data_IF_217398451011
#
_entry.id   IF_217398451011
#
_cell.length_a   1.000
_cell.length_b   1.000
_cell.length_c   1.000
_cell.angle_alpha   90.00
_cell.angle_beta   90.00
_cell.angle_gamma   90.00
#
_symmetry.space_group_name_H-M   'P 1'
#
loop_
_entity.id
_entity.type
_entity.pdbx_description
1 polymer ?
#
# COMPACT_ATOMS: atom_id res chain seq x y z
N UNK A 1 -19.79 -5.11 13.60
CA UNK A 1 -18.64 -3.81 13.21
C UNK A 1 -18.20 -3.56 12.04
N UNK A 2 -17.74 -2.54 12.00
CA UNK A 2 -17.41 -2.24 10.29
C UNK A 2 -16.16 -2.20 10.51
N UNK A 3 -15.22 -1.80 11.92
CA UNK A 3 -14.12 -1.55 11.97
C UNK A 3 -13.44 -3.03 11.44
N UNK A 4 -14.28 -4.47 11.83
CA UNK A 4 -13.68 -5.32 11.66
C UNK A 4 -13.77 -5.69 10.49
N UNK A 5 -14.47 -5.33 9.60
CA UNK A 5 -14.41 -5.12 7.95
C UNK A 5 -12.89 -4.26 7.87
N UNK A 6 -13.05 -3.47 8.33
CA UNK A 6 -12.20 -2.67 7.42
C UNK A 6 -10.53 -3.00 7.51
N UNK A 7 -10.41 -3.89 8.93
CA UNK A 7 -9.61 -4.35 9.41
C UNK A 7 -9.24 -5.65 8.51
N UNK A 8 -10.46 -6.43 7.99
CA UNK A 8 -9.62 -7.30 7.56
C UNK A 8 -9.64 -7.43 5.90
N UNK A 9 -9.94 -6.27 5.65
CA UNK A 9 -9.60 -6.32 3.64
C UNK A 9 -8.53 -5.42 4.43
N UNK A 10 -7.42 -4.53 5.41
CA UNK A 10 -6.75 -4.16 5.58
C UNK A 10 -6.47 -2.95 5.33
N UNK A 11 -7.94 -2.32 5.16
CA UNK A 11 -7.65 -0.35 4.70
C UNK A 11 -8.47 -0.31 5.65
N UNK A 12 -7.59 1.27 6.50
CA UNK A 12 -7.66 1.87 7.34
C UNK A 12 -9.35 2.83 7.01
N UNK A 13 -9.53 3.46 7.97
CA UNK A 13 -11.06 4.46 7.60
C UNK A 13 -9.86 5.94 6.55
N UNK A 14 -11.21 5.85 5.63
CA UNK A 14 -10.70 6.97 4.88
C UNK A 14 -10.77 8.02 5.27
N UNK A 15 -10.37 9.44 4.52
CA UNK A 15 -10.85 10.53 4.95
C UNK A 15 -11.78 10.84 3.83
N UNK A 16 -12.75 12.00 4.18
CA UNK A 16 -13.53 12.36 3.13
C UNK A 16 -13.02 13.08 1.86
N UNK A 17 -13.85 12.44 0.65
CA UNK A 17 -12.91 12.72 -0.14
C UNK A 17 -12.35 11.68 -1.33
N UNK A 18 -11.67 10.69 -0.33
CA UNK A 18 -11.05 9.23 -0.52
C UNK A 18 -12.30 8.69 -1.05
N UNK A 19 -11.88 7.90 -2.45
CA UNK A 19 -12.34 6.95 -2.97
C UNK A 19 -12.14 5.37 -1.91
N UNK A 20 -13.24 4.78 -1.57
CA UNK A 20 -12.86 3.33 -1.18
C UNK A 20 -12.52 2.71 -2.11
N UNK A 21 -13.54 2.90 -3.16
CA UNK A 21 -13.11 1.83 -4.09
C UNK A 21 -12.34 1.91 -4.97
N UNK A 22 -11.64 3.01 -5.52
CA UNK A 22 -10.30 3.35 -5.84
C UNK A 22 -9.06 2.20 -4.85
N UNK A 23 -9.20 3.06 -3.83
CA UNK A 23 -8.39 2.30 -2.79
C UNK A 23 -8.24 0.56 -2.91
N UNK A 24 -9.41 0.19 -2.74
CA UNK A 24 -9.35 -1.24 -2.67
C UNK A 24 -8.90 -2.07 -3.86
N UNK A 25 -9.53 -1.00 -5.07
CA UNK A 25 -9.01 -1.40 -6.16
C UNK A 25 -7.26 -1.50 -6.70
N UNK A 26 -6.83 -0.39 -5.87
CA UNK A 26 -5.06 -0.16 -6.38
C UNK A 26 -4.52 -1.15 -5.58
N UNK A 27 -4.92 -1.25 -4.43
CA UNK A 27 -4.02 -1.75 -3.34
C UNK A 27 -4.30 -3.36 -3.62
N UNK A 28 -5.72 -4.09 -4.21
CA UNK A 28 -5.84 -5.42 -4.61
C UNK A 28 -4.52 -5.74 -5.76
N UNK A 29 -4.41 -4.58 -6.16
CA UNK A 29 -3.73 -4.75 -7.87
C UNK A 29 -2.14 -4.30 -6.98
N UNK A 30 -1.95 -4.42 -6.34
CA UNK A 30 -0.57 -4.57 -6.21
C UNK A 30 0.03 -5.95 -5.54
N UNK A 31 -0.96 -6.05 -4.81
CA UNK A 31 -1.07 -6.81 -3.71
C UNK A 31 -0.70 -8.63 -4.68
N UNK A 32 -2.20 -8.26 -5.97
CA UNK A 32 -1.67 -9.69 -6.78
C UNK A 32 -0.18 -9.62 -7.81
N UNK A 33 0.54 -8.09 -7.66
CA UNK A 33 1.35 -8.45 -8.30
C UNK A 33 2.40 -8.70 -7.58
N UNK A 34 2.66 -8.51 -6.37
CA UNK A 34 3.71 -8.67 -5.45
C UNK A 34 3.61 -10.09 -5.54
N UNK A 35 2.52 -10.57 -5.00
CA UNK A 35 1.93 -12.03 -5.20
C UNK A 35 2.67 -12.79 -5.90
N UNK A 36 2.61 -12.71 -7.18
CA UNK A 36 2.98 -13.25 -8.21
C UNK A 36 4.52 -12.97 -8.42
N UNK A 37 5.16 -11.81 -8.25
CA UNK A 37 6.14 -11.42 -8.28
C UNK A 37 7.23 -12.22 -7.09
N UNK A 38 6.43 -12.51 -6.05
CA UNK A 38 7.03 -13.98 -4.76
C UNK A 38 7.26 -15.55 -5.48
N UNK A 39 5.86 -15.60 -6.25
CA UNK A 39 5.73 -17.11 -6.78
C UNK A 39 7.15 -17.39 -8.37
N UNK A 40 7.41 -16.21 -8.60
CA UNK A 40 8.19 -16.26 -9.76
C UNK A 40 9.35 -15.90 -8.82
N UNK A 41 9.65 -16.18 -7.96
CA UNK A 41 11.33 -16.00 -6.99
C UNK A 41 12.04 -14.69 -7.62
N UNK A 42 11.41 -13.39 -8.13
CA UNK A 42 11.81 -12.45 -8.16
C UNK A 42 12.14 -11.37 -6.60
N UNK A 43 13.16 -10.73 -7.10
CA UNK A 43 13.64 -9.36 -5.97
C UNK A 43 12.12 -8.80 -5.96
N UNK A 44 11.59 -8.93 -4.11
CA UNK A 44 10.33 -7.71 -4.10
C UNK A 44 11.10 -6.51 -3.55
N UNK A 45 10.01 -5.72 -4.07
CA UNK A 45 9.97 -4.44 -3.80
C UNK A 45 9.69 -4.20 -2.29
N UNK A 46 9.25 -5.10 -1.52
CA UNK A 46 8.49 -4.84 -0.07
C UNK A 46 9.21 -6.01 0.37
N UNK A 47 8.90 -6.35 1.76
CA UNK A 47 9.12 -7.11 2.25
C UNK A 47 7.95 -8.04 2.08
N UNK A 48 8.27 -9.85 1.93
CA UNK A 48 7.88 -10.99 1.51
C UNK A 48 6.22 -10.84 2.56
N UNK A 49 6.62 -10.38 4.06
CA UNK A 49 5.88 -10.54 4.96
C UNK A 49 4.39 -9.79 4.89
N UNK A 50 4.33 -8.82 3.69
CA UNK A 50 3.44 -7.92 3.68
C UNK A 50 2.77 -8.84 2.83
N UNK A 51 2.75 -9.77 2.61
CA UNK A 51 1.55 -11.20 1.85
C UNK A 51 1.53 -11.80 3.63
N UNK A 52 1.41 -11.94 4.35
CA UNK A 52 0.94 -12.62 5.35
C UNK A 52 -0.38 -12.49 5.63
N UNK A 53 -0.86 -11.05 5.60
CA UNK A 53 -1.49 -10.39 6.38
C UNK A 53 -2.18 -9.12 5.40
N UNK A 54 -3.65 -8.66 4.81
CA UNK A 54 -3.89 -7.59 4.25
C UNK A 54 -3.67 -6.24 5.58
N UNK A 55 -3.40 -6.51 6.52
CA UNK A 55 -3.51 -5.83 7.61
C UNK A 55 -1.45 -5.67 8.00
N UNK A 56 -0.99 -6.45 7.62
CA UNK A 56 0.53 -6.62 7.26
C UNK A 56 1.33 -5.74 5.83
N UNK A 57 0.01 -6.40 5.14
CA UNK A 57 0.45 -5.00 3.81
C UNK A 57 0.65 -3.74 4.37
N UNK A 58 -1.09 -3.70 4.33
CA UNK A 58 -0.90 -2.02 4.80
C UNK A 58 0.45 -1.13 5.44
N UNK A 59 0.89 -2.33 6.81
CA UNK A 59 2.17 -1.63 8.06
C UNK A 59 3.32 -1.71 6.68
N UNK A 60 3.55 -2.70 5.85
CA UNK A 60 4.49 -2.76 5.13
C UNK A 60 4.52 -1.55 4.03
N UNK A 61 3.15 -1.23 3.40
CA UNK A 61 3.65 -0.14 2.34
C UNK A 61 3.63 0.99 2.88
N UNK A 62 3.00 1.39 4.06
CA UNK A 62 3.60 2.58 4.74
C UNK A 62 4.57 2.74 5.26
N UNK A 63 5.50 1.54 5.52
CA UNK A 63 7.07 1.61 6.19
C UNK A 63 7.88 2.05 5.04
N UNK A 64 7.55 1.63 3.83
CA UNK A 64 7.90 1.98 2.73
C UNK A 64 7.62 3.35 2.30
N UNK A 65 6.76 3.72 2.45
CA UNK A 65 6.23 5.13 2.10
C UNK A 65 6.94 6.10 2.68
N UNK A 66 7.14 5.86 4.05
CA UNK A 66 8.18 6.78 4.56
C UNK A 66 9.65 6.58 4.67
N UNK A 67 10.03 5.33 4.30
CA UNK A 67 11.70 5.35 4.16
C UNK A 67 12.49 4.98 2.87
N UNK A 68 11.46 4.61 1.98
CA UNK A 68 11.82 4.35 0.43
C UNK A 68 10.27 4.66 -0.41
N UNK A 69 10.33 5.74 -0.11
CA UNK A 69 9.25 6.38 -1.10
C UNK A 69 9.32 6.43 -2.76
N UNK A 70 10.39 6.57 -3.39
CA UNK A 70 11.13 6.08 -4.69
C UNK A 70 10.73 4.78 -5.07
N UNK A 71 10.94 3.65 -3.77
CA UNK A 71 10.73 2.12 -4.42
C UNK A 71 8.89 1.91 -4.65
N UNK A 72 8.30 2.46 -3.91
CA UNK A 72 6.70 2.32 -3.61
C UNK A 72 6.45 3.09 -4.85
N UNK A 73 6.79 3.99 -5.36
CA UNK A 73 6.22 5.17 -6.37
C UNK A 73 6.55 4.47 -7.72
N UNK A 74 7.57 3.98 -7.86
CA UNK A 74 8.39 3.15 -8.81
C UNK A 74 7.21 1.83 -9.25
N UNK A 75 7.10 1.30 -8.07
CA UNK A 75 6.47 0.00 -8.36
C UNK A 75 5.06 0.25 -8.57
N UNK A 76 4.67 1.09 -7.53
CA UNK A 76 2.72 1.12 -7.89
C UNK A 76 2.37 2.54 -7.44
N UNK A 77 2.51 3.15 -8.63
CA UNK A 77 2.44 4.79 -8.27
C UNK A 77 0.89 5.40 -7.89
N UNK A 78 0.03 4.44 -8.22
CA UNK A 78 -1.09 4.28 -7.62
C UNK A 78 -1.16 4.31 -5.97
N UNK A 79 -0.77 3.35 -6.02
CA UNK A 79 -0.87 3.58 -4.39
C UNK A 79 -0.03 4.49 -3.61
N UNK A 80 0.90 4.56 -4.40
CA UNK A 80 1.86 5.90 -3.47
C UNK A 80 0.95 7.05 -3.53
N UNK A 81 0.44 7.20 -4.79
CA UNK A 81 -0.62 8.76 -4.53
C UNK A 81 -2.15 8.57 -3.38
N UNK A 82 -2.33 7.26 -3.16
CA UNK A 82 -3.34 7.21 -2.01
C UNK A 82 -2.78 7.30 -0.85
N UNK A 83 -1.60 6.64 -0.63
CA UNK A 83 -1.18 7.12 0.86
C UNK A 83 -0.14 8.34 1.07
N UNK A 84 -0.16 9.64 -0.20
CA UNK A 84 0.07 10.51 -0.21
C UNK A 84 -1.06 11.32 0.30
N UNK A 85 -2.47 10.46 -0.25
CA UNK A 85 -3.48 11.47 0.46
C UNK A 85 -4.27 10.98 1.74
N UNK A 86 -3.78 10.49 2.38
CA UNK A 86 -4.15 9.53 3.37
C UNK A 86 -3.62 9.98 4.34
N UNK A 87 -2.05 9.99 4.20
CA UNK A 87 -1.17 10.54 5.64
C UNK A 87 -1.20 12.31 5.14
N UNK A 88 -1.40 12.63 3.73
CA UNK A 88 -1.20 14.00 3.75
C UNK A 88 0.02 14.81 3.78
N UNK A 89 1.46 13.87 3.69
CA UNK A 89 2.55 13.82 3.14
C UNK A 89 2.91 13.73 1.66
N UNK A 90 3.97 14.33 1.37
CA UNK A 90 4.20 13.48 0.30
C UNK A 90 5.83 13.17 0.23
N UNK A 91 6.24 12.39 0.84
CA UNK A 91 7.48 11.88 1.26
C UNK A 91 8.99 11.84 0.28
N UNK A 92 8.43 12.11 -0.92
CA UNK A 92 9.59 12.12 -2.65
C UNK A 92 9.52 13.85 -2.24
N UNK A 93 9.56 14.79 -1.94
CA UNK A 93 9.75 16.01 -1.91
C UNK A 93 10.37 16.22 -0.88
N UNK A 94 10.68 15.41 0.09
CA UNK A 94 11.89 15.20 1.76
C UNK A 94 13.12 14.90 1.04
N UNK A 95 12.48 13.51 0.35
CA UNK A 95 13.69 12.64 -0.01
C UNK A 95 14.71 13.17 -1.34
N UNK A 96 14.19 14.23 -1.76
CA UNK A 96 15.02 14.71 -3.20
C UNK A 96 16.57 14.83 -2.45
#
# INVERSE_FOLDING_TARGET
>A
LDMRSSAANGSPPLHRGMSQADWARDMQAAWDDLAQRAERGEHLPLDAYALEAPAEFFAVLSESFFECPQVLHRSWPAVYRHLVDFYRQDPLRWHA
#
